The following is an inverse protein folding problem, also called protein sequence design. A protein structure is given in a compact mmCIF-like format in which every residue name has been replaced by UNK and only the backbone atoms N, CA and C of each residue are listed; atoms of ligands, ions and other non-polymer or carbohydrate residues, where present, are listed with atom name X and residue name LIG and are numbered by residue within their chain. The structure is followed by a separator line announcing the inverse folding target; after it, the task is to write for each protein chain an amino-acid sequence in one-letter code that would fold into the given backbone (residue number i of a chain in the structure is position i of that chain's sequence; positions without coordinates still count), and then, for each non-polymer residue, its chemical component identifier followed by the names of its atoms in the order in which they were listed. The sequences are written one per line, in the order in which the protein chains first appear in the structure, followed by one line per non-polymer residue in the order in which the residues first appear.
data_IF_055961214743
#
_entry.id   IF_055961214743
#
_cell.length_a   1.000
_cell.length_b   1.000
_cell.length_c   1.000
_cell.angle_alpha   90.00
_cell.angle_beta   90.00
_cell.angle_gamma   90.00
#
_symmetry.space_group_name_H-M   'P 1'
#
loop_
_entity.id
_entity.type
_entity.pdbx_description
1 polymer ?
#
# COMPACT_ATOMS: atom_id res chain seq x y z
N UNK A 1 20.11 54.88 37.06
CA UNK A 1 19.22 54.02 36.12
C UNK A 1 19.53 53.77 34.86
N UNK A 2 20.31 53.15 34.87
CA UNK A 2 20.92 53.02 33.32
C UNK A 2 20.47 51.70 32.80
N UNK A 3 19.15 51.26 31.65
CA UNK A 3 18.48 50.33 31.45
C UNK A 3 19.37 49.50 30.30
N UNK A 4 20.21 48.68 30.74
CA UNK A 4 20.75 47.81 29.50
C UNK A 4 19.56 47.03 28.24
N UNK A 5 19.80 47.52 27.07
CA UNK A 5 19.54 47.01 26.30
C UNK A 5 19.03 45.69 25.68
N UNK A 6 18.06 44.71 25.34
CA UNK A 6 18.24 43.37 25.65
C UNK A 6 18.68 43.07 23.82
N UNK A 7 19.48 42.22 23.87
CA UNK A 7 20.57 42.04 22.87
C UNK A 7 19.10 40.85 22.15
N UNK A 8 17.98 40.96 21.16
CA UNK A 8 17.50 40.32 20.78
C UNK A 8 18.46 39.94 19.70
N UNK A 9 18.44 38.38 19.84
CA UNK A 9 19.18 37.53 18.76
C UNK A 9 18.41 37.44 17.61
N UNK A 10 19.16 37.95 16.41
CA UNK A 10 18.39 37.29 15.43
C UNK A 10 19.25 36.30 14.65
N UNK A 11 18.11 35.17 14.25
CA UNK A 11 18.56 33.99 13.74
C UNK A 11 19.35 34.38 12.86
N UNK A 12 20.02 33.30 12.30
CA UNK A 12 21.20 33.25 11.13
C UNK A 12 20.74 33.58 9.69
N UNK A 13 21.11 33.74 8.64
CA UNK A 13 19.86 33.74 7.51
C UNK A 13 19.54 32.43 6.80
N UNK A 14 20.78 31.54 7.68
CA UNK A 14 20.57 29.78 6.85
C UNK A 14 19.98 29.14 8.01
N UNK A 15 20.06 29.31 9.67
CA UNK A 15 18.82 28.26 10.12
C UNK A 15 17.47 28.94 9.90
N UNK A 16 17.24 30.82 9.32
CA UNK A 16 15.99 31.46 9.24
C UNK A 16 15.23 30.28 8.20
N UNK A 17 15.99 30.09 7.16
CA UNK A 17 15.60 29.48 5.51
C UNK A 17 15.09 27.70 5.89
N UNK A 18 16.20 27.43 6.67
CA UNK A 18 16.40 25.40 7.13
C UNK A 18 15.00 25.43 8.26
N UNK A 19 14.56 26.72 9.23
CA UNK A 19 13.54 26.62 9.58
C UNK A 19 12.24 27.04 8.91
N UNK A 20 12.54 27.76 7.72
CA UNK A 20 11.30 27.83 7.05
C UNK A 20 10.81 26.61 6.08
N UNK A 21 12.02 25.96 5.40
CA UNK A 21 11.89 24.63 4.87
C UNK A 21 10.99 23.57 5.49
N UNK A 22 11.34 23.46 7.12
CA UNK A 22 10.86 22.15 8.05
C UNK A 22 9.79 23.09 8.31
N UNK A 23 8.95 24.33 8.66
CA UNK A 23 7.84 24.56 8.49
C UNK A 23 6.72 24.04 7.35
N UNK A 24 7.68 24.63 6.08
CA UNK A 24 6.79 23.81 5.01
C UNK A 24 5.88 22.64 4.52
N UNK A 25 7.37 21.77 5.39
CA UNK A 25 7.16 20.83 5.06
C UNK A 25 6.15 19.81 6.29
N UNK A 26 5.88 20.78 7.38
CA UNK A 26 5.50 20.47 8.45
C UNK A 26 3.74 20.48 7.94
N UNK A 27 3.59 21.95 7.36
CA UNK A 27 2.23 22.22 6.78
C UNK A 27 1.84 21.32 6.06
N UNK A 28 2.56 20.79 5.01
CA UNK A 28 2.57 19.78 3.80
C UNK A 28 1.78 18.71 4.22
N UNK A 29 2.71 18.12 5.55
CA UNK A 29 2.44 16.95 6.12
C UNK A 29 1.12 16.61 6.97
N UNK A 30 0.75 17.83 7.43
CA UNK A 30 -0.55 17.80 8.04
C UNK A 30 -1.75 17.72 7.38
N UNK A 31 -1.44 18.95 6.21
CA UNK A 31 -2.16 18.79 5.11
C UNK A 31 -2.55 17.54 4.47
N UNK A 32 -1.90 16.83 3.95
CA UNK A 32 -1.40 15.50 3.63
C UNK A 32 -2.68 14.63 4.58
N UNK A 33 -2.20 14.23 5.62
CA UNK A 33 -2.82 13.73 6.77
C UNK A 33 -4.14 14.21 7.36
N UNK A 34 -4.59 15.20 6.85
CA UNK A 34 -6.23 16.26 7.35
C UNK A 34 -7.50 15.33 5.76
N UNK A 35 -6.54 15.60 4.40
CA UNK A 35 -6.96 15.13 3.28
C UNK A 35 -7.24 13.37 3.53
N UNK A 36 -6.18 12.61 3.89
CA UNK A 36 -6.29 11.10 4.35
C UNK A 36 -7.67 11.18 5.26
N UNK A 37 -7.11 11.69 6.73
CA UNK A 37 -8.49 11.55 7.56
C UNK A 37 -9.72 11.48 6.56
N UNK A 38 -9.92 12.51 6.06
CA UNK A 38 -11.14 12.51 5.67
C UNK A 38 -12.07 11.67 4.44
N UNK A 39 -11.03 11.23 3.64
CA UNK A 39 -10.90 9.98 2.81
C UNK A 39 -11.10 9.13 3.64
N UNK A 40 -10.57 8.57 4.64
CA UNK A 40 -10.53 7.28 5.62
C UNK A 40 -12.01 7.69 6.33
N UNK A 41 -12.67 8.72 6.45
CA UNK A 41 -13.72 8.58 7.12
C UNK A 41 -15.34 8.26 6.64
N UNK A 42 -14.79 8.52 4.81
CA UNK A 42 -15.77 7.89 3.93
C UNK A 42 -15.75 6.64 4.03
N UNK A 43 -14.77 5.96 4.22
CA UNK A 43 -14.20 4.28 3.70
C UNK A 43 -15.56 3.46 4.51
N UNK A 44 -16.26 2.81 4.34
CA UNK A 44 -17.54 1.69 4.67
C UNK A 44 -16.94 0.48 4.64
N UNK A 45 -15.61 0.15 4.09
CA UNK A 45 -15.17 -1.60 3.76
C UNK A 45 -13.22 -1.97 4.40
N UNK A 46 -13.31 -2.62 4.87
CA UNK A 46 -11.57 -2.45 5.04
C UNK A 46 -10.22 -2.34 3.84
N UNK A 47 -11.13 -2.90 2.39
CA UNK A 47 -10.69 -2.61 1.29
C UNK A 47 -10.57 -0.54 0.94
N UNK A 48 -11.60 -0.75 1.40
CA UNK A 48 -12.08 0.86 1.06
C UNK A 48 -11.16 2.06 1.69
N UNK A 49 -10.58 1.41 2.96
CA UNK A 49 -9.13 2.26 4.06
C UNK A 49 -8.45 1.70 3.15
N UNK A 50 -7.99 0.71 2.99
CA UNK A 50 -6.94 0.08 2.62
C UNK A 50 -6.37 0.72 1.00
N UNK A 51 -7.56 0.67 0.20
CA UNK A 51 -7.49 1.55 -1.19
C UNK A 51 -7.05 3.39 -0.93
N UNK A 52 -7.35 4.21 0.23
CA UNK A 52 -7.04 5.40 0.31
C UNK A 52 -5.56 5.60 0.38
N UNK A 53 -5.09 4.52 1.35
CA UNK A 53 -3.47 4.61 1.14
C UNK A 53 -2.64 4.14 0.14
N UNK A 54 -3.40 3.06 -0.79
CA UNK A 54 -2.60 3.36 -2.32
C UNK A 54 -2.72 4.39 -3.01
N UNK A 55 -3.89 4.85 -3.18
CA UNK A 55 -3.84 6.42 -4.10
C UNK A 55 -2.40 7.02 -3.44
N UNK A 56 -2.05 7.55 -2.39
CA UNK A 56 -1.37 8.18 -1.69
C UNK A 56 0.61 7.65 -2.57
N UNK A 57 0.23 6.02 -2.32
CA UNK A 57 1.42 5.43 -2.93
C UNK A 57 1.95 5.61 -4.69
N UNK A 58 0.35 5.34 -5.42
CA UNK A 58 0.15 6.20 -6.27
C UNK A 58 1.07 7.42 -6.94
N UNK A 59 0.43 8.66 -6.16
CA UNK A 59 0.79 10.16 -6.49
C UNK A 59 2.20 9.99 -5.68
N UNK A 60 2.73 9.36 -4.90
CA UNK A 60 4.02 9.73 -4.78
C UNK A 60 4.94 9.27 -5.23
N UNK A 61 4.65 7.66 -5.87
CA UNK A 61 5.24 7.03 -7.51
C UNK A 61 5.88 8.05 -8.28
N UNK A 62 4.32 8.61 -8.57
CA UNK A 62 4.48 9.46 -10.01
C UNK A 62 5.29 11.38 -9.48
N UNK A 63 4.85 11.40 -9.01
CA UNK A 63 5.68 12.35 -8.78
C UNK A 63 7.20 12.53 -8.42
N UNK A 64 7.88 11.04 -8.29
CA UNK A 64 9.41 10.78 -7.78
C UNK A 64 10.36 11.13 -8.67
N UNK A 65 11.24 11.34 -8.58
CA UNK A 65 12.23 11.50 -10.40
C UNK A 65 12.04 10.47 -11.42
N UNK A 66 12.46 10.60 -12.43
CA UNK A 66 12.19 9.91 -13.75
C UNK A 66 13.77 8.69 -13.08
N UNK A 67 14.76 9.53 -12.66
CA UNK A 67 16.14 8.37 -12.47
C UNK A 67 16.28 7.98 -10.81
N UNK A 68 14.81 8.04 -10.29
CA UNK A 68 14.53 7.94 -8.57
C UNK A 68 14.61 6.28 -8.75
N UNK A 69 15.35 5.34 -7.82
CA UNK A 69 15.70 4.38 -7.63
C UNK A 69 14.56 3.56 -7.15
N UNK A 70 14.30 2.27 -6.82
CA UNK A 70 13.60 1.80 -5.81
C UNK A 70 13.82 2.18 -4.27
N UNK A 71 15.15 2.18 -4.20
CA UNK A 71 15.34 2.79 -2.56
C UNK A 71 15.19 4.24 -2.24
N UNK A 72 15.24 5.17 -3.39
CA UNK A 72 14.90 6.32 -2.77
C UNK A 72 13.28 6.56 -2.84
N UNK A 73 12.50 5.99 -3.73
CA UNK A 73 11.55 5.65 -3.43
C UNK A 73 10.57 5.62 -2.60
N UNK A 74 11.12 4.35 -1.61
CA UNK A 74 10.92 3.71 -0.24
C UNK A 74 11.70 4.23 0.57
N UNK A 75 12.35 5.10 0.50
CA UNK A 75 12.61 6.12 1.43
C UNK A 75 12.27 7.74 1.50
N UNK A 76 11.45 7.97 0.91
CA UNK A 76 10.67 8.87 0.20
C UNK A 76 9.60 8.83 0.77
N UNK A 77 8.79 8.02 0.48
CA UNK A 77 7.47 6.75 1.06
C UNK A 77 7.32 6.56 2.39
N UNK A 78 8.98 6.48 3.08
CA UNK A 78 8.74 5.80 4.67
C UNK A 78 9.04 7.26 5.45
N UNK A 79 9.97 8.34 4.84
CA UNK A 79 9.62 9.44 5.66
C UNK A 79 8.53 10.84 5.26
N UNK A 80 7.54 10.19 4.53
CA UNK A 80 5.89 10.80 4.52
C UNK A 80 5.43 10.21 5.46
N UNK A 81 5.31 9.03 5.27
CA UNK A 81 4.33 8.15 6.69
C UNK A 81 4.98 8.20 7.62
N UNK A 82 5.97 8.68 7.92
CA UNK A 82 6.56 9.08 9.23
C UNK A 82 6.10 10.16 9.83
N UNK A 83 5.58 11.19 9.20
CA UNK A 83 5.12 12.28 9.49
C UNK A 83 3.82 12.63 9.38
N UNK A 84 2.42 11.57 8.44
CA UNK A 84 1.51 11.57 8.43
C UNK A 84 1.18 10.57 9.97
N UNK A 85 1.81 9.44 10.59
CA UNK A 85 1.65 8.76 11.30
C UNK A 85 2.26 10.08 12.82
N UNK A 86 2.88 10.72 12.85
CA UNK A 86 3.21 11.44 14.36
C UNK A 86 2.12 12.89 13.92
N UNK A 87 1.53 13.23 12.71
CA UNK A 87 0.62 14.11 12.53
C UNK A 87 -0.91 13.18 13.06
N UNK A 88 -1.18 12.32 12.96
CA UNK A 88 -2.27 11.82 12.94
C UNK A 88 -2.73 11.30 14.47
N UNK A 89 -1.06 10.54 15.26
CA UNK A 89 -1.26 10.50 16.36
C UNK A 89 -1.46 11.82 17.17
N UNK A 90 -1.11 12.68 16.92
CA UNK A 90 -1.17 14.39 17.40
C UNK A 90 -2.46 14.33 17.61
N UNK A 91 -3.64 14.41 16.47
CA UNK A 91 -4.83 14.90 16.31
C UNK A 91 -5.62 13.91 16.74
N UNK A 92 -5.83 12.56 17.06
CA UNK A 92 -6.03 12.21 18.07
C UNK A 92 -7.86 11.39 17.92
N UNK A 93 -8.13 12.11 17.08
CA UNK A 93 -9.68 11.80 16.38
C UNK A 93 -9.80 10.45 15.79
N UNK A 94 -11.22 9.69 15.71
CA UNK A 94 -11.54 8.59 15.00
C UNK A 94 -10.80 8.32 13.74
N UNK A 95 -11.10 9.44 13.09
CA UNK A 95 -10.41 9.10 11.49
C UNK A 95 -9.23 9.29 11.62
N UNK A 96 -7.90 9.36 12.40
CA UNK A 96 -6.58 9.42 12.41
C UNK A 96 -6.52 7.93 12.99
N UNK A 97 -6.89 7.30 13.99
CA UNK A 97 -7.21 6.53 14.18
C UNK A 97 -7.50 5.55 13.30
N UNK A 98 -8.14 5.16 12.69
CA UNK A 98 -8.59 4.49 11.04
C UNK A 98 -7.21 4.67 10.39
N UNK A 99 -6.62 5.71 10.08
CA UNK A 99 -5.79 6.05 9.18
C UNK A 99 -4.60 5.63 9.74
N UNK A 100 -3.90 5.41 11.34
CA UNK A 100 -3.18 4.77 11.71
C UNK A 100 -3.10 3.30 11.65
N UNK A 101 -4.96 2.76 11.97
CA UNK A 101 -4.70 1.16 11.80
C UNK A 101 -4.18 0.94 10.21
N UNK A 102 -4.56 1.71 8.77
CA UNK A 102 -4.66 1.05 7.62
C UNK A 102 -2.91 2.00 7.35
N UNK A 103 -2.59 2.63 8.16
CA UNK A 103 -0.54 2.76 7.83
C UNK A 103 -0.16 1.29 8.59
N UNK A 104 -0.39 1.00 9.51
CA UNK A 104 -0.19 -0.45 10.30
C UNK A 104 -0.19 -1.93 9.46
N UNK A 105 -0.97 -1.40 8.71
CA UNK A 105 -1.25 -2.82 7.83
C UNK A 105 -1.09 -2.63 6.46
N UNK A 106 -0.72 -1.54 6.01
CA UNK A 106 0.07 -1.52 4.46
C UNK A 106 1.39 -0.47 3.92
N UNK A 107 1.84 0.46 5.41
CA UNK A 107 2.92 0.74 5.42
C UNK A 107 4.19 -0.19 5.01
N UNK A 108 5.08 0.91 4.40
CA UNK A 108 6.51 0.33 4.50
C UNK A 108 6.86 -0.57 5.81
N UNK A 109 7.31 -1.74 5.82
CA UNK A 109 8.23 -2.00 6.64
C UNK A 109 8.67 -1.32 7.93
N UNK A 110 9.50 -0.45 7.64
CA UNK A 110 10.07 0.18 8.22
C UNK A 110 9.54 1.23 9.29
N UNK A 111 7.59 1.58 8.65
CA UNK A 111 6.74 2.27 9.51
C UNK A 111 4.89 1.52 10.26
N UNK A 112 5.06 0.23 10.03
CA UNK A 112 4.00 -0.03 10.38
C UNK A 112 4.24 -0.27 11.92
N UNK A 113 5.51 -0.88 12.53
CA UNK A 113 5.44 -0.93 13.86
C UNK A 113 5.29 0.27 14.74
N UNK A 114 5.53 1.88 14.29
CA UNK A 114 5.29 2.59 14.63
C UNK A 114 3.65 3.10 14.87
N UNK A 115 3.19 2.97 13.58
CA UNK A 115 1.78 3.00 13.41
C UNK A 115 0.34 2.24 13.89
N UNK A 116 1.00 1.14 14.33
CA UNK A 116 0.45 0.26 14.98
C UNK A 116 0.37 1.05 16.59
N UNK A 117 1.62 0.90 17.07
CA UNK A 117 2.11 1.68 18.45
C UNK A 117 1.18 3.26 18.55
N UNK A 118 0.80 3.82 17.56
CA UNK A 118 0.51 5.11 17.77
C UNK A 118 -1.06 4.69 17.44
N UNK A 119 -2.03 3.83 16.90
CA UNK A 119 -3.03 3.66 17.11
C UNK A 119 -3.58 2.81 18.66
N UNK A 120 -2.28 2.25 18.96
CA UNK A 120 -2.69 1.41 20.36
C UNK A 120 -2.64 2.54 21.30
N UNK A 121 -1.77 3.70 21.33
CA UNK A 121 -1.81 4.75 22.41
C UNK A 121 -3.55 5.43 22.12
N UNK A 122 -3.95 5.70 20.90
CA UNK A 122 -5.28 6.39 20.58
C UNK A 122 -6.57 5.61 20.88
N UNK A 123 -6.44 4.11 20.74
CA UNK A 123 -7.55 3.29 21.46
C UNK A 123 -7.63 3.06 22.96
N UNK A 124 -6.27 2.86 23.44
CA UNK A 124 -6.33 3.52 24.91
C UNK A 124 -6.90 4.60 25.87
N UNK A 125 -6.86 5.69 24.71
CA UNK A 125 -6.44 6.87 25.49
C UNK A 125 -8.59 6.92 25.10
N UNK A 126 -9.59 6.41 24.61
CA UNK A 126 -10.71 5.73 24.76
C UNK A 126 -11.06 5.91 22.87
N UNK A 127 -10.49 6.15 21.98
CA UNK A 127 -10.83 6.61 20.95
C UNK A 127 -11.01 5.33 20.15
N UNK A 128 -12.69 5.30 19.46
CA UNK A 128 -13.29 3.93 19.06
C UNK A 128 -12.59 3.78 17.78
N UNK A 129 -12.45 2.25 17.76
CA UNK A 129 -11.99 1.87 16.15
C UNK A 129 -13.41 2.05 15.59
N UNK A 130 -13.08 2.21 13.95
CA UNK A 130 -13.71 1.46 12.76
C UNK A 130 -14.62 0.58 13.10
N UNK A 131 -15.96 -0.33 12.34
CA UNK A 131 -16.06 -1.47 12.40
C UNK A 131 -15.03 -2.67 11.72
N UNK A 132 -14.73 -1.83 10.54
CA UNK A 132 -13.85 -2.50 10.01
C UNK A 132 -12.56 -2.65 10.07
N UNK A 133 -12.23 -2.39 11.24
CA UNK A 133 -10.88 -2.28 11.42
C UNK A 133 -10.18 -3.87 11.60
N UNK A 134 -10.99 -3.94 12.55
CA UNK A 134 -10.50 -5.95 12.80
C UNK A 134 -10.15 -6.55 11.85
N UNK A 135 -10.97 -6.36 10.69
CA UNK A 135 -10.70 -7.40 9.12
C UNK A 135 -9.49 -6.82 8.78
N UNK A 136 -9.05 -5.68 8.66
CA UNK A 136 -7.92 -4.88 7.98
C UNK A 136 -6.61 -5.74 7.84
N UNK A 137 -6.54 -5.42 6.86
CA UNK A 137 -5.23 -6.49 5.93
C UNK A 137 -5.46 -8.47 5.66
N UNK A 138 -6.62 -8.61 6.40
CA UNK A 138 -7.15 -9.93 6.64
C UNK A 138 -8.13 -10.57 5.80
N UNK A 139 -8.29 -10.26 4.77
CA UNK A 139 -9.39 -11.03 3.63
C UNK A 139 -9.09 -12.25 3.72
N UNK A 140 -10.34 -12.98 3.54
CA UNK A 140 -10.50 -14.80 3.36
C UNK A 140 -10.36 -14.89 1.49
N UNK A 141 -9.31 -15.80 1.42
CA UNK A 141 -8.97 -16.26 -0.10
C UNK A 141 -10.26 -16.69 -0.25
N UNK A 142 -11.06 -16.33 -1.68
CA UNK A 142 -11.95 -17.81 -2.25
C UNK A 142 -11.43 -18.83 -3.51
N UNK A 143 -10.62 -18.05 -4.49
CA UNK A 143 -10.04 -18.71 -4.86
C UNK A 143 -8.70 -17.80 -5.38
N UNK A 144 -7.94 -18.74 -6.15
CA UNK A 144 -6.74 -17.96 -6.93
C UNK A 144 -6.46 -19.73 -7.89
N UNK A 145 -5.81 -18.78 -9.40
CA UNK A 145 -5.78 -19.21 -10.12
C UNK A 145 -4.04 -18.71 -10.73
N UNK A 146 -3.45 -19.74 -11.83
CA UNK A 146 -2.11 -18.73 -12.64
C UNK A 146 -2.51 -19.57 -14.16
N UNK A 147 -1.93 -18.34 -14.68
CA UNK A 147 -2.25 -18.68 -16.31
C UNK A 147 -0.42 -17.89 -16.74
N UNK A 148 -0.27 -18.04 -17.74
CA UNK A 148 0.54 -17.85 -18.67
C UNK A 148 0.84 -18.28 -20.11
N UNK A 149 2.19 -18.15 -20.47
CA UNK A 149 2.44 -18.98 -21.96
C UNK A 149 3.45 -20.16 -21.56
N UNK A 150 3.61 -20.69 -21.80
CA UNK A 150 4.00 -22.35 -21.54
C UNK A 150 5.56 -22.10 -21.91
N UNK A 151 6.46 -21.23 -22.34
CA UNK A 151 7.67 -20.90 -22.73
C UNK A 151 8.00 -20.01 -21.28
N UNK A 152 6.94 -19.86 -20.65
CA UNK A 152 7.93 -19.21 -19.25
C UNK A 152 8.24 -18.14 -19.15
N UNK A 153 7.89 -17.26 -20.48
CA UNK A 153 7.75 -15.91 -20.17
C UNK A 153 7.63 -15.17 -19.04
N UNK A 154 6.14 -15.28 -19.55
CA UNK A 154 5.66 -14.41 -18.00
C UNK A 154 4.32 -15.45 -18.15
N UNK A 155 3.68 -14.83 -16.38
CA UNK A 155 2.88 -15.73 -15.73
C UNK A 155 1.99 -14.43 -15.27
N UNK A 156 1.07 -14.89 -14.76
CA UNK A 156 -0.11 -14.36 -14.53
C UNK A 156 -0.21 -15.13 -12.88
N UNK A 157 -1.08 -14.41 -11.82
CA UNK A 157 -1.56 -14.69 -10.95
C UNK A 157 -3.08 -13.95 -10.26
N UNK A 158 -3.80 -15.16 -10.33
CA UNK A 158 -5.02 -13.97 -9.63
C UNK A 158 -5.84 -14.00 -8.67
N UNK A 159 -6.17 -13.51 -7.53
CA UNK A 159 -6.76 -14.03 -6.42
C UNK A 159 -8.10 -12.90 -6.08
N UNK A 160 -9.33 -13.91 -5.85
CA UNK A 160 -10.41 -13.51 -5.24
C UNK A 160 -10.39 -13.26 -3.97
N UNK A 161 -10.54 -12.56 -3.55
CA UNK A 161 -10.34 -12.26 -1.66
C UNK A 161 -12.09 -11.61 -1.21
N UNK A 162 -12.32 -11.93 0.08
CA UNK A 162 -13.38 -11.71 0.57
C UNK A 162 -13.31 -11.26 1.92
N UNK A 163 -14.26 -9.84 1.92
CA UNK A 163 -13.92 -9.07 3.90
C UNK A 163 -15.80 -8.93 3.84
N UNK A 164 -16.25 -10.21 4.46
CA UNK A 164 -17.31 -10.17 4.99
C UNK A 164 -18.39 -10.10 4.19
N UNK A 165 -18.51 -10.47 3.09
CA UNK A 165 -19.38 -10.39 1.59
C UNK A 165 -18.99 -9.51 0.98
N UNK A 166 -17.82 -8.86 0.81
CA UNK A 166 -17.60 -7.93 -0.21
C UNK A 166 -16.39 -8.19 -0.54
N UNK A 167 -15.86 -8.63 -1.95
CA UNK A 167 -15.26 -9.48 -2.65
C UNK A 167 -14.82 -8.49 -3.99
N UNK A 168 -13.01 -8.44 -3.94
CA UNK A 168 -12.30 -7.91 -4.85
C UNK A 168 -11.50 -9.04 -5.12
N UNK A 169 -10.84 -8.34 -6.33
CA UNK A 169 -9.49 -9.13 -7.11
C UNK A 169 -8.49 -8.80 -6.93
N UNK A 170 -7.29 -9.42 -6.62
CA UNK A 170 -5.74 -8.89 -6.86
C UNK A 170 -5.78 -9.68 -8.59
N UNK A 171 -4.72 -9.36 -8.96
CA UNK A 171 -4.07 -9.40 -10.38
C UNK A 171 -2.61 -9.40 -10.03
N UNK A 172 -1.90 -10.02 -10.28
CA UNK A 172 -0.19 -9.79 -10.61
C UNK A 172 0.54 -10.23 -11.26
N UNK A 173 1.45 -9.63 -12.63
CA UNK A 173 1.56 -9.99 -13.88
C UNK A 173 3.01 -10.13 -13.75
N UNK A 174 3.61 -11.54 -13.54
CA UNK A 174 5.27 -11.33 -13.52
C UNK A 174 5.92 -11.87 -14.74
N UNK A 175 7.19 -11.35 -14.95
CA UNK A 175 7.95 -11.54 -15.84
C UNK A 175 9.15 -12.24 -15.80
N UNK A 176 9.60 -13.21 -15.99
CA UNK A 176 10.81 -13.89 -15.99
C UNK A 176 11.71 -13.53 -17.07
N UNK A 177 11.47 -12.93 -18.08
CA UNK A 177 12.48 -11.98 -19.13
C UNK A 177 13.05 -10.76 -18.48
N UNK A 178 12.56 -10.45 -17.68
CA UNK A 178 12.92 -9.27 -16.81
C UNK A 178 13.20 -9.25 -15.17
N UNK A 179 13.89 -10.54 -14.95
CA UNK A 179 14.20 -10.85 -13.85
C UNK A 179 13.28 -11.81 -12.88
N UNK A 180 11.99 -12.06 -13.32
CA UNK A 180 11.05 -12.47 -12.46
C UNK A 180 10.31 -11.57 -11.20
N UNK A 181 10.52 -10.29 -11.18
CA UNK A 181 9.60 -9.40 -10.89
C UNK A 181 8.33 -8.95 -10.93
N UNK A 182 7.75 -8.27 -9.84
CA UNK A 182 6.03 -7.70 -10.61
C UNK A 182 5.94 -6.48 -11.72
N UNK A 183 5.53 -7.14 -12.93
CA UNK A 183 5.24 -6.61 -13.71
C UNK A 183 4.14 -5.31 -13.64
N UNK A 184 3.45 -6.01 -13.61
CA UNK A 184 1.96 -5.23 -13.36
C UNK A 184 1.37 -5.96 -11.79
N UNK A 185 0.73 -5.27 -11.27
CA UNK A 185 -0.45 -5.59 -10.09
C UNK A 185 -1.31 -4.18 -10.38
N UNK A 186 -2.95 -5.21 -9.80
CA UNK A 186 -4.19 -3.94 -9.78
C UNK A 186 -5.09 -4.73 -9.03
N UNK A 187 -6.26 -4.01 -8.70
CA UNK A 187 -7.19 -4.61 -7.99
C UNK A 187 -8.29 -4.34 -8.26
N UNK A 188 -9.48 -5.15 -8.55
CA UNK A 188 -10.53 -4.86 -8.64
C UNK A 188 -12.06 -4.97 -8.08
N UNK A 189 -13.19 -4.54 -7.67
CA UNK A 189 -14.36 -4.48 -7.05
C UNK A 189 -15.39 -4.69 -7.99
N UNK A 190 -16.35 -5.07 -7.57
CA UNK A 190 -17.36 -5.31 -8.33
C UNK A 190 -17.86 -6.55 -9.15
N UNK A 191 -19.34 -6.86 -9.36
CA UNK A 191 -19.44 -8.21 -10.38
C UNK A 191 -18.73 -8.66 -11.18
N UNK A 192 -18.00 -8.00 -12.22
CA UNK A 192 -17.02 -8.36 -13.25
C UNK A 192 -16.17 -9.01 -12.21
N UNK A 193 -15.50 -8.93 -11.26
CA UNK A 193 -14.42 -9.52 -10.66
C UNK A 193 -14.76 -11.05 -10.87
N UNK A 194 -15.97 -11.49 -10.34
CA UNK A 194 -16.29 -12.94 -9.62
C UNK A 194 -16.00 -13.11 -11.40
N UNK A 195 -16.38 -13.31 -12.53
CA UNK A 195 -16.50 -13.80 -13.81
C UNK A 195 -14.45 -13.82 -14.45
N UNK A 196 -14.07 -12.57 -13.67
CA UNK A 196 -12.55 -12.55 -14.19
C UNK A 196 -12.05 -13.88 -14.50
N UNK A 197 -11.90 -14.80 -13.23
CA UNK A 197 -11.36 -16.65 -13.51
C UNK A 197 -11.92 -17.15 -14.21
N UNK A 198 -13.16 -17.07 -15.01
CA UNK A 198 -13.95 -17.88 -15.58
C UNK A 198 -13.62 -16.94 -17.01
N UNK A 199 -13.64 -15.92 -17.16
CA UNK A 199 -12.98 -15.39 -18.51
C UNK A 199 -11.74 -15.58 -18.56
N UNK A 200 -10.57 -16.00 -17.93
CA UNK A 200 -9.44 -15.76 -18.34
C UNK A 200 -9.39 -17.19 -18.28
N UNK A 201 -9.84 -18.50 -17.98
CA UNK A 201 -9.78 -19.80 -17.92
C UNK A 201 -10.71 -20.01 -19.55
N UNK A 202 -11.33 -19.57 -20.14
CA UNK A 202 -11.79 -19.51 -21.37
C UNK A 202 -11.03 -18.51 -22.51
N UNK A 203 -10.16 -17.99 -21.96
CA UNK A 203 -9.37 -17.10 -22.72
C UNK A 203 -8.16 -17.54 -23.27
N UNK A 204 -7.42 -19.01 -21.75
CA UNK A 204 -6.47 -19.26 -21.89
C UNK A 204 -6.22 -20.55 -22.47
N UNK A 205 -7.84 -21.12 -22.95
CA UNK A 205 -8.25 -22.43 -23.31
C UNK A 205 -7.97 -22.28 -25.05
N UNK A 206 -8.67 -21.07 -25.62
CA UNK A 206 -7.90 -20.74 -27.14
C UNK A 206 -6.96 -20.31 -27.25
N UNK A 207 -6.13 -20.31 -26.85
CA UNK A 207 -4.85 -20.05 -27.24
C UNK A 207 -4.12 -21.41 -27.15
N UNK A 208 -3.01 -21.45 -28.31
CA UNK A 208 -2.36 -23.29 -28.11
C UNK A 208 -1.24 -23.41 -27.19
N UNK A 209 -0.58 -22.13 -26.83
CA UNK A 209 0.70 -22.12 -26.25
C UNK A 209 0.27 -21.55 -24.72
N UNK A 210 -0.64 -21.74 -24.24
CA UNK A 210 -1.03 -20.73 -22.86
C UNK A 210 -1.36 -22.15 -21.68
N UNK A 211 -1.15 -22.17 -20.93
CA UNK A 211 -1.72 -23.00 -19.17
C UNK A 211 -2.98 -21.79 -18.95
N UNK A 212 -3.43 -22.38 -18.03
CA UNK A 212 -4.33 -22.26 -16.97
C UNK A 212 -4.47 -22.98 -16.02
N UNK A 213 -4.36 -22.79 -14.86
CA UNK A 213 -4.56 -23.44 -13.59
C UNK A 213 -5.52 -23.13 -12.27
N UNK A 214 -6.22 -23.91 -11.86
CA UNK A 214 -6.47 -23.06 -10.15
C UNK A 214 -5.90 -23.59 -9.10
N UNK A 215 -5.10 -23.09 -8.26
CA UNK A 215 -4.24 -22.96 -7.17
C UNK A 215 -4.62 -22.69 -5.76
N UNK A 216 -4.48 -23.72 -4.81
CA UNK A 216 -4.29 -23.29 -3.85
C UNK A 216 -3.53 -21.48 -2.69
N UNK A 217 -3.67 -21.80 -1.50
CA UNK A 217 -2.91 -21.18 -0.89
C UNK A 217 -1.32 -20.78 -1.10
N UNK A 218 -1.16 -22.03 -0.86
CA UNK A 218 0.61 -22.23 -0.67
C UNK A 218 0.85 -21.90 -1.61
N UNK A 219 0.46 -22.82 -2.75
CA UNK A 219 1.28 -22.31 -4.41
C UNK A 219 0.95 -20.59 -4.71
N UNK A 220 -0.23 -19.99 -4.13
CA UNK A 220 -0.16 -18.46 -4.74
C UNK A 220 0.85 -17.49 -3.84
N UNK A 221 1.08 -18.44 -2.14
CA UNK A 221 1.87 -17.92 -1.64
C UNK A 221 3.45 -17.72 -2.35
N UNK A 222 3.87 -19.24 -2.52
CA UNK A 222 5.00 -19.57 -3.05
C UNK A 222 5.73 -18.25 -4.47
N UNK A 223 4.41 -18.11 -5.09
CA UNK A 223 4.53 -17.35 -6.55
C UNK A 223 4.36 -15.87 -6.23
N UNK A 224 4.07 -15.86 -5.46
CA UNK A 224 3.73 -14.16 -4.64
C UNK A 224 4.89 -13.77 -4.18
N UNK A 225 5.79 -14.79 -2.95
CA UNK A 225 6.84 -14.77 -2.21
C UNK A 225 7.98 -14.70 -2.89
N UNK A 226 8.01 -15.48 -4.48
CA UNK A 226 9.41 -15.66 -5.64
C UNK A 226 9.17 -14.26 -6.21
N UNK A 227 8.09 -13.56 -6.67
CA UNK A 227 8.23 -12.65 -7.64
C UNK A 227 8.78 -11.29 -6.40
N UNK A 228 8.21 -11.32 -5.94
CA UNK A 228 8.23 -9.88 -4.29
C UNK A 228 9.78 -10.17 -4.22
N UNK A 229 10.02 -10.97 -4.01
CA UNK A 229 11.98 -11.40 -3.46
C UNK A 229 12.38 -10.63 -4.95
N UNK A 230 12.24 -10.21 -5.94
CA UNK A 230 12.84 -9.54 -7.31
C UNK A 230 12.65 -8.34 -7.22
N UNK A 231 13.54 -6.97 -7.77
CA UNK A 231 12.85 -5.38 -8.04
C UNK A 231 11.89 -5.58 -9.14
N UNK A 232 10.76 -5.43 -8.84
CA UNK A 232 9.30 -5.01 -10.21
C UNK A 232 10.46 -4.44 -10.58
N UNK A 233 9.41 -4.86 -12.20
CA UNK A 233 9.91 -4.46 -13.56
C UNK A 233 9.35 -4.04 -14.15
N UNK A 234 8.02 -2.73 -14.28
CA UNK A 234 7.24 -1.92 -14.93
C UNK A 234 8.26 -1.38 -16.04
N UNK A 235 7.06 -1.81 -16.87
CA UNK A 235 7.80 -0.98 -17.95
C UNK A 235 7.06 0.32 -18.74
N UNK A 236 5.92 -0.08 -18.99
CA UNK A 236 4.57 0.93 -19.47
C UNK A 236 3.99 1.64 -18.10
N UNK A 237 3.65 3.15 -18.61
CA UNK A 237 2.86 4.12 -17.47
C UNK A 237 1.90 3.40 -16.89
N UNK A 238 0.95 3.00 -17.02
CA UNK A 238 -0.21 1.99 -16.23
C UNK A 238 0.55 0.91 -15.56
N UNK A 239 1.40 0.58 -15.98
CA UNK A 239 2.08 -0.62 -15.13
C UNK A 239 2.96 0.06 -13.81
N UNK A 240 3.68 1.45 -14.18
CA UNK A 240 4.31 1.81 -13.03
C UNK A 240 3.43 2.43 -12.31
N UNK A 241 2.16 3.20 -12.71
CA UNK A 241 1.25 3.51 -11.76
C UNK A 241 0.74 2.59 -11.23
N UNK A 242 0.54 1.37 -10.93
CA UNK A 242 -0.45 -0.09 -11.25
C UNK A 242 0.76 -0.49 -9.37
N UNK A 243 1.93 -0.75 -9.72
CA UNK A 243 3.30 -1.24 -9.26
C UNK A 243 2.71 -0.39 -8.14
N UNK A 244 3.47 1.06 -8.65
CA UNK A 244 3.54 2.11 -7.39
C UNK A 244 2.19 2.54 -6.41
N UNK A 245 1.09 2.19 -6.78
CA UNK A 245 -0.26 2.29 -6.24
C UNK A 245 -0.61 0.76 -5.24
N UNK A 246 -0.18 -0.79 -5.46
CA UNK A 246 -0.95 -1.69 -5.27
C UNK A 246 0.12 -2.32 -4.92
N UNK A 247 1.49 -2.24 -4.84
CA UNK A 247 2.89 -3.41 -4.63
C UNK A 247 2.90 -3.46 -2.64
N UNK A 248 2.02 -2.51 -1.82
CA UNK A 248 2.51 -2.94 -0.36
C UNK A 248 0.60 -3.48 -0.59
N UNK A 249 -0.17 -3.38 -0.85
CA UNK A 249 -1.10 -4.35 -1.01
C UNK A 249 -0.88 -5.68 -1.56
N UNK A 250 0.05 -6.01 -2.07
CA UNK A 250 0.20 -7.49 -3.11
C UNK A 250 1.42 -7.82 -1.95
N UNK A 251 2.26 -7.18 -1.28
CA UNK A 251 2.87 -7.57 -0.12
C UNK A 251 2.08 -8.19 1.09
N UNK A 252 1.42 -7.27 1.30
CA UNK A 252 0.39 -7.51 2.64
C UNK A 252 -0.77 -8.59 2.56
N UNK A 253 -1.21 -8.89 0.88
CA UNK A 253 -1.93 -10.16 0.99
C UNK A 253 -0.76 -11.88 0.67
N UNK A 254 0.15 -11.38 0.53
CA UNK A 254 1.14 -12.30 0.62
C UNK A 254 1.61 -12.91 1.98
N UNK A 255 1.72 -11.94 2.94
CA UNK A 255 2.18 -12.04 3.95
C UNK A 255 1.01 -12.55 4.50
N UNK A 256 -0.56 -12.43 4.79
CA UNK A 256 -1.43 -12.68 5.22
C UNK A 256 -1.57 -14.20 4.66
N UNK A 257 -1.42 -14.24 3.37
CA UNK A 257 -1.79 -16.37 2.86
C UNK A 257 -0.78 -16.72 3.50
N UNK A 258 0.93 -16.00 3.70
CA UNK A 258 1.58 -16.83 4.63
C UNK A 258 1.01 -17.63 5.97
N UNK A 259 0.66 -16.62 7.01
CA UNK A 259 0.09 -16.37 8.19
C UNK A 259 -0.46 -17.70 8.08
N UNK A 260 -1.29 -17.92 6.86
CA UNK A 260 -2.64 -19.01 6.80
C UNK A 260 -1.84 -20.25 6.73
N UNK A 261 -0.72 -19.99 5.95
CA UNK A 261 -0.44 -21.86 5.60
C UNK A 261 0.27 -22.05 6.48
N UNK A 262 0.87 -21.29 7.44
CA UNK A 262 2.18 -21.81 8.43
C UNK A 262 1.19 -21.77 9.87
N UNK A 263 -0.38 -22.22 10.16
CA UNK A 263 -1.07 -22.31 11.00
C UNK A 263 -1.59 -23.90 10.84
#
# INVERSE_FOLDING_TARGET
MATHPSNRYKPDPIESLLAQDDVVLADLAQAVTESLAAEIARARTALAAEMVLCEVFRLTGRDAPDDADEVERLDAQTALLHQVIEHAHAAGTTEHLALLRVCASLGPDATRAAAAQAADRLNRAGVTDRPWAPSLGRPSLLRAWHYGDIFGSQASVGALFDYRGREHLLMVLIDHGLGGGVKDCWVAEGRRTRQMRDEVAAKMAAEEDAFFEDIDAAALTQLLESALAQAPCPEQRDQIDDVAAYLHLTRSRAAHLAQLAGN
#
